data_IF_949873071077
#
_entry.id   IF_949873071077
#
_cell.length_a   1.000
_cell.length_b   1.000
_cell.length_c   1.000
_cell.angle_alpha   90.00
_cell.angle_beta   90.00
_cell.angle_gamma   90.00
#
_symmetry.space_group_name_H-M   'P 1'
#
loop_
_entity.id
_entity.type
_entity.pdbx_description
1 polymer ?
#
# COMPACT_ATOMS: atom_id res chain seq x y z
N UNK A 1 11.83 -7.82 -6.83
CA UNK A 1 11.45 -7.17 -5.56
C UNK A 1 9.83 -7.18 -6.23
N UNK A 2 9.09 -7.00 -5.11
CA UNK A 2 7.51 -7.35 -5.62
C UNK A 2 6.94 -6.74 -4.32
N UNK A 3 5.64 -6.01 -4.61
CA UNK A 3 4.82 -5.46 -3.59
C UNK A 3 4.64 -6.91 -2.91
N UNK A 4 4.63 -6.94 -1.14
CA UNK A 4 3.89 -7.83 -0.61
C UNK A 4 3.22 -7.19 0.01
N UNK A 5 2.69 -6.23 0.78
CA UNK A 5 1.59 -5.56 1.14
C UNK A 5 1.74 -4.39 0.81
N UNK A 6 0.16 -3.71 1.21
CA UNK A 6 -0.11 -2.46 1.32
C UNK A 6 -1.14 -2.14 2.91
N UNK A 7 -0.56 -1.12 3.45
CA UNK A 7 -1.46 -1.08 4.72
C UNK A 7 -1.61 0.62 5.18
N UNK A 8 -2.97 0.65 5.62
CA UNK A 8 -3.35 2.08 6.24
C UNK A 8 -3.00 2.34 7.34
N UNK A 9 -2.25 3.14 7.93
CA UNK A 9 -2.29 2.85 9.46
C UNK A 9 -2.47 4.70 9.83
N UNK A 10 -3.77 5.04 11.08
CA UNK A 10 -3.90 6.39 11.39
C UNK A 10 -2.74 6.53 12.05
N UNK A 11 -2.83 8.30 12.12
CA UNK A 11 -1.75 9.00 13.65
C UNK A 11 -1.78 7.90 14.77
N UNK A 12 -3.18 7.56 15.36
CA UNK A 12 -2.95 6.47 16.81
C UNK A 12 -1.86 5.07 16.49
N UNK A 13 -1.62 5.06 15.33
CA UNK A 13 -0.96 3.42 15.03
C UNK A 13 -1.96 2.33 15.02
N UNK A 14 -3.68 2.68 14.47
CA UNK A 14 -4.46 1.70 14.05
C UNK A 14 -4.91 1.78 12.72
N UNK A 15 -4.52 0.23 12.76
CA UNK A 15 -4.84 -0.24 11.22
C UNK A 15 -6.09 0.11 10.89
N UNK A 16 -5.86 0.96 9.13
CA UNK A 16 -7.13 1.11 8.98
C UNK A 16 -7.73 0.08 7.77
N UNK A 17 -6.91 -0.20 7.01
CA UNK A 17 -6.71 -0.86 6.15
C UNK A 17 -5.58 -1.99 5.40
N UNK A 18 -5.60 -3.09 5.32
CA UNK A 18 -4.65 -4.08 5.00
C UNK A 18 -4.70 -4.97 3.97
N UNK A 19 -3.84 -4.56 2.80
CA UNK A 19 -4.33 -6.28 1.60
C UNK A 19 -2.96 -6.47 1.81
N UNK A 20 -2.68 -8.06 1.60
CA UNK A 20 -1.44 -8.81 1.21
C UNK A 20 -1.70 -9.60 0.37
N UNK A 21 -0.41 -9.39 -0.13
CA UNK A 21 -0.57 -10.48 -1.67
C UNK A 21 -0.29 -11.89 -1.29
N UNK A 22 0.11 -12.45 0.24
CA UNK A 22 -0.08 -13.97 0.09
C UNK A 22 -0.87 -14.06 1.30
N UNK A 23 -1.06 -14.96 1.45
CA UNK A 23 -1.47 -15.53 3.15
C UNK A 23 -0.16 -15.53 4.30
N UNK A 24 -0.61 -14.25 5.26
CA UNK A 24 -0.13 -14.25 6.78
C UNK A 24 -1.10 -14.56 8.17
N UNK A 25 -0.44 -15.17 8.92
CA UNK A 25 -0.76 -15.54 10.05
C UNK A 25 -1.39 -14.36 10.57
N UNK A 26 -2.34 -14.24 11.58
CA UNK A 26 -3.30 -12.95 12.35
C UNK A 26 -2.32 -12.54 12.94
N UNK A 27 -1.84 -12.95 14.15
CA UNK A 27 -0.46 -12.87 15.18
C UNK A 27 0.74 -11.94 14.30
N UNK A 28 0.85 -12.50 13.16
CA UNK A 28 2.19 -12.08 12.54
C UNK A 28 2.10 -10.62 11.92
N UNK A 29 1.01 -10.29 11.26
CA UNK A 29 0.02 -9.11 10.48
C UNK A 29 0.15 -8.19 11.64
N UNK A 30 -0.75 -8.47 13.31
CA UNK A 30 -1.22 -7.52 14.14
C UNK A 30 0.20 -7.02 14.66
N UNK A 31 1.71 -7.96 14.67
CA UNK A 31 2.93 -7.77 15.03
C UNK A 31 3.55 -6.83 14.05
N UNK A 32 3.56 -7.19 12.79
CA UNK A 32 3.95 -6.20 11.59
C UNK A 32 3.36 -4.94 11.44
N UNK A 33 2.01 -5.20 11.33
CA UNK A 33 1.68 -3.73 11.25
C UNK A 33 1.82 -2.52 12.10
N UNK A 34 2.02 -3.30 14.04
CA UNK A 34 2.00 -2.28 15.03
C UNK A 34 3.64 -2.06 14.57
N UNK A 35 4.19 -2.98 14.63
CA UNK A 35 5.71 -2.21 14.80
C UNK A 35 6.37 -1.31 13.12
N UNK A 36 5.62 -1.79 12.08
CA UNK A 36 5.95 -0.52 10.72
C UNK A 36 5.31 0.49 10.96
N UNK A 37 3.61 0.50 10.94
CA UNK A 37 3.31 1.73 11.45
C UNK A 37 3.43 2.66 13.16
N UNK A 38 3.97 2.03 13.89
CA UNK A 38 4.53 2.79 14.81
C UNK A 38 6.27 3.31 14.73
N UNK A 39 6.93 2.49 13.70
CA UNK A 39 8.16 3.71 13.21
C UNK A 39 7.88 4.43 12.05
N UNK A 40 6.75 4.44 11.66
CA UNK A 40 6.37 5.29 10.43
C UNK A 40 6.08 6.85 11.16
N UNK A 41 4.86 6.61 11.70
CA UNK A 41 4.40 7.61 12.96
C UNK A 41 5.81 8.15 13.43
N UNK A 42 6.75 7.65 14.39
CA UNK A 42 7.54 8.56 14.76
C UNK A 42 8.87 9.27 13.77
N UNK A 43 8.75 8.59 12.68
CA UNK A 43 9.57 9.13 11.76
C UNK A 43 9.49 11.10 11.59
N UNK A 44 10.77 11.70 11.64
CA UNK A 44 10.41 13.26 11.37
C UNK A 44 10.53 13.40 9.47
N UNK A 45 9.83 14.71 9.79
CA UNK A 45 9.83 14.86 8.37
C UNK A 45 11.37 15.40 7.13
N UNK A 46 12.43 15.52 7.81
CA UNK A 46 13.76 15.57 7.85
C UNK A 46 14.26 13.76 7.09
N UNK A 47 13.67 12.81 7.39
CA UNK A 47 14.27 11.35 7.12
C UNK A 47 13.56 11.22 5.94
N UNK A 48 14.33 10.14 5.04
CA UNK A 48 13.76 9.40 4.20
C UNK A 48 12.26 8.68 4.20
N UNK A 49 11.29 8.49 3.49
CA UNK A 49 9.99 7.82 3.24
C UNK A 49 10.36 6.48 2.67
N UNK A 50 11.65 5.91 2.49
CA UNK A 50 11.99 4.86 2.87
C UNK A 50 13.04 4.22 3.71
N UNK A 51 12.87 3.13 4.42
CA UNK A 51 13.78 2.50 5.27
C UNK A 51 13.07 0.78 5.05
N UNK A 52 14.24 -0.04 5.23
CA UNK A 52 14.41 -1.23 5.31
C UNK A 52 14.50 -1.44 6.59
N UNK A 53 13.28 -2.86 6.74
CA UNK A 53 12.90 -3.35 8.00
C UNK A 53 12.73 -5.12 7.57
N UNK A 54 13.61 -6.04 8.21
CA UNK A 54 13.89 -7.87 7.60
C UNK A 54 13.97 -7.50 6.43
N UNK A 55 13.31 -8.16 6.20
CA UNK A 55 13.49 -8.58 4.28
C UNK A 55 12.61 -7.68 3.51
N UNK A 56 11.87 -6.62 3.95
CA UNK A 56 11.20 -5.49 3.32
C UNK A 56 12.02 -4.33 2.94
N UNK A 57 11.81 -3.74 2.17
CA UNK A 57 11.89 -2.19 1.65
C UNK A 57 11.05 -1.70 1.82
N UNK A 58 10.87 -0.85 3.16
CA UNK A 58 9.00 -0.25 3.33
C UNK A 58 9.34 1.27 2.36
N UNK A 59 8.17 1.45 1.88
CA UNK A 59 8.01 3.13 1.17
C UNK A 59 6.58 3.28 1.91
N UNK A 60 6.96 4.51 2.66
CA UNK A 60 5.25 4.99 2.82
C UNK A 60 5.28 6.57 2.60
N UNK A 61 3.83 7.00 2.76
CA UNK A 61 3.42 8.52 2.55
C UNK A 61 2.42 9.02 3.50
N UNK A 62 2.61 10.01 3.99
CA UNK A 62 1.20 10.36 4.97
C UNK A 62 0.55 11.31 4.43
N UNK A 63 -0.65 10.84 4.39
CA UNK A 63 -2.21 12.12 3.67
C UNK A 63 -2.95 12.38 5.06
N UNK A 64 -2.91 13.63 5.32
CA UNK A 64 -3.86 13.64 6.57
C UNK A 64 -3.36 13.09 8.08
N UNK A 65 -4.40 12.29 8.18
CA UNK A 65 -4.73 11.60 9.20
C UNK A 65 -3.90 10.20 9.18
N UNK A 66 -3.49 10.20 8.12
CA UNK A 66 -3.69 8.39 7.10
C UNK A 66 -2.05 8.67 7.13
N UNK A 67 -1.56 7.06 6.96
CA UNK A 67 0.22 6.61 6.42
C UNK A 67 -0.05 5.56 5.78
N UNK A 68 -0.22 5.82 4.16
CA UNK A 68 -0.08 4.51 3.38
C UNK A 68 1.47 4.14 3.18
N UNK A 69 1.23 2.85 3.54
CA UNK A 69 2.86 2.15 3.86
C UNK A 69 2.38 0.77 2.90
N UNK A 70 3.35 1.01 2.06
CA UNK A 70 4.02 -0.37 1.37
C UNK A 70 5.31 -1.32 1.49
N UNK A 71 5.13 -2.68 1.54
CA UNK A 71 6.31 -3.26 1.85
C UNK A 71 6.61 -3.70 0.68
N UNK A 72 7.76 -3.83 0.48
CA UNK A 72 8.27 -4.76 -1.19
C UNK A 72 9.33 -5.88 -0.61
N UNK A 73 9.16 -7.37 -1.23
CA UNK A 73 10.28 -7.92 -0.75
C UNK A 73 12.00 -7.28 -1.51
N UNK A 74 13.01 -7.73 -0.73
CA UNK A 74 14.23 -7.45 -1.02
C UNK A 74 14.93 -9.14 -1.01
N UNK A 75 14.04 -9.76 -0.80
CA UNK A 75 14.61 -11.42 -1.11
C UNK A 75 14.90 -11.29 -2.93
N UNK A 76 15.95 -12.02 -3.27
CA UNK A 76 16.17 -11.91 -4.27
C UNK A 76 16.31 -14.15 -4.35
N UNK A 77 14.87 -14.60 -4.06
CA UNK A 77 14.83 -15.78 -4.33
C UNK A 77 14.35 -16.66 -5.34
N UNK A 78 14.30 -15.76 -6.32
CA UNK A 78 14.37 -16.20 -7.68
C UNK A 78 15.52 -17.46 -8.19
N UNK A 79 15.42 -18.96 -8.11
CA UNK A 79 15.80 -19.63 -8.43
C UNK A 79 15.45 -19.77 -9.89
N UNK A 80 14.85 -18.83 -10.74
CA UNK A 80 14.77 -18.63 -12.07
C UNK A 80 15.79 -17.80 -12.55
N UNK A 81 16.83 -17.63 -13.32
CA UNK A 81 17.78 -16.58 -13.78
C UNK A 81 16.99 -15.11 -14.35
N UNK A 82 16.12 -14.96 -14.21
CA UNK A 82 15.35 -13.77 -14.73
C UNK A 82 15.26 -12.50 -13.35
N UNK A 83 16.67 -12.29 -13.80
CA UNK A 83 17.04 -11.07 -13.08
C UNK A 83 15.78 -9.83 -12.94
N UNK A 84 15.04 -9.85 -12.62
CA UNK A 84 13.78 -8.96 -12.10
C UNK A 84 13.94 -7.63 -11.74
N UNK A 85 13.71 -7.00 -12.53
CA UNK A 85 14.23 -5.09 -12.20
C UNK A 85 14.67 -4.99 -11.05
N UNK A 86 15.40 -4.14 -10.89
CA UNK A 86 15.45 -3.29 -9.59
C UNK A 86 13.95 -2.25 -9.58
N UNK A 87 13.30 -2.84 -8.77
CA UNK A 87 12.11 -1.88 -8.06
C UNK A 87 12.43 -0.51 -8.00
N UNK A 88 11.56 0.16 -8.72
CA UNK A 88 12.41 1.94 -8.45
C UNK A 88 11.21 2.16 -7.00
N UNK A 89 11.70 2.75 -6.14
CA UNK A 89 11.61 2.65 -5.09
C UNK A 89 10.13 4.01 -4.89
N UNK A 90 10.93 5.31 -5.86
CA UNK A 90 10.51 6.28 -6.05
C UNK A 90 9.16 6.50 -7.05
N UNK A 91 8.70 5.59 -8.04
CA UNK A 91 7.84 4.78 -8.53
C UNK A 91 7.13 3.87 -7.82
N UNK A 92 7.33 3.21 -6.62
CA UNK A 92 6.07 3.00 -5.74
C UNK A 92 5.95 4.10 -4.99
N UNK A 93 6.43 4.93 -4.30
CA UNK A 93 6.00 6.61 -3.84
C UNK A 93 5.01 7.49 -4.69
N UNK A 94 5.35 7.21 -6.08
CA UNK A 94 4.20 7.50 -6.86
C UNK A 94 2.94 6.54 -6.63
N UNK A 95 3.21 5.91 -7.07
CA UNK A 95 2.20 4.66 -7.22
C UNK A 95 1.25 4.64 -5.84
N UNK A 96 1.78 5.30 -4.40
CA UNK A 96 0.95 5.16 -3.45
C UNK A 96 0.22 6.66 -3.91
N UNK A 97 0.69 7.77 -4.62
CA UNK A 97 0.21 8.71 -4.65
C UNK A 97 -1.37 8.74 -5.83
N UNK A 98 -1.20 7.58 -6.57
CA UNK A 98 -2.21 7.29 -7.80
C UNK A 98 -3.13 6.48 -6.91
N UNK A 99 -2.68 5.89 -5.84
CA UNK A 99 -3.79 4.90 -5.21
C UNK A 99 -4.79 6.10 -4.34
N UNK A 100 -3.96 7.11 -3.74
CA UNK A 100 -5.06 7.82 -3.07
C UNK A 100 -5.80 8.76 -3.93
N UNK A 101 -5.43 9.00 -5.26
CA UNK A 101 -6.07 9.72 -5.98
C UNK A 101 -7.35 8.82 -6.58
N UNK A 102 -6.88 8.05 -6.84
CA UNK A 102 -8.24 6.67 -7.14
C UNK A 102 -9.51 6.78 -6.41
N UNK A 103 -8.62 6.75 -5.05
CA UNK A 103 -9.79 6.56 -4.04
C UNK A 103 -10.25 8.02 -3.89
N UNK A 104 -9.89 9.02 -3.85
CA UNK A 104 -10.27 10.01 -3.69
C UNK A 104 -11.45 10.73 -5.00
N UNK A 105 -11.37 9.89 -6.33
CA UNK A 105 -12.18 10.02 -6.83
C UNK A 105 -13.48 9.14 -7.31
N UNK A 106 -13.01 7.89 -5.92
CA UNK A 106 -14.33 7.32 -6.29
C UNK A 106 -15.20 7.50 -5.29
N UNK A 107 -14.40 8.04 -3.91
CA UNK A 107 -15.44 8.37 -2.62
C UNK A 107 -15.80 9.78 -2.74
N UNK A 108 -15.53 10.88 -4.19
CA UNK A 108 -15.56 12.17 -3.84
C UNK A 108 -15.42 12.84 -2.69
N UNK A 109 -13.68 13.15 -2.21
CA UNK A 109 -13.18 13.65 -1.15
C UNK A 109 -13.27 12.73 -0.33
N UNK A 110 -12.17 11.56 -0.24
CA UNK A 110 -11.88 10.68 0.72
C UNK A 110 -11.70 10.90 2.10
N UNK A 111 -12.31 10.38 3.31
CA UNK A 111 -11.56 10.34 4.13
C UNK A 111 -11.36 9.53 5.14
N UNK A 112 -10.79 9.32 6.09
CA UNK A 112 -10.07 7.85 6.91
C UNK A 112 -11.39 7.15 7.32
N UNK A 113 -12.86 8.32 7.30
CA UNK A 113 -14.01 7.31 7.99
C UNK A 113 -15.06 6.37 6.75
N UNK A 114 -14.71 6.86 5.51
CA UNK A 114 -15.40 6.04 4.41
C UNK A 114 -14.33 4.94 4.00
N UNK A 115 -13.37 5.29 3.99
CA UNK A 115 -12.11 3.60 3.92
C UNK A 115 -12.33 2.81 4.86
N UNK A 116 -12.68 2.96 6.18
CA UNK A 116 -13.31 2.11 7.56
C UNK A 116 -14.62 1.64 7.31
N UNK A 117 -15.65 2.32 6.63
CA UNK A 117 -16.71 1.65 6.60
C UNK A 117 -17.02 1.32 4.63
N UNK A 118 -16.58 1.57 4.16
CA UNK A 118 -16.46 0.92 2.93
C UNK A 118 -14.89 -0.17 2.39
N UNK A 119 -14.37 -0.84 3.51
CA UNK A 119 -13.05 -1.65 3.58
C UNK A 119 -12.92 -2.44 2.09
N UNK A 120 -14.60 -3.41 1.94
CA UNK A 120 -14.54 -4.06 0.55
C UNK A 120 -14.67 -3.48 -0.70
N UNK A 121 -15.07 -2.32 -0.70
CA UNK A 121 -15.08 -0.88 -1.96
C UNK A 121 -12.99 -0.90 -2.06
N UNK A 122 -12.37 -0.72 -1.21
CA UNK A 122 -11.00 0.02 -1.09
C UNK A 122 -10.24 -1.58 -1.61
N UNK A 123 -11.04 -2.86 -1.19
CA UNK A 123 -10.14 -3.97 -1.43
C UNK A 123 -10.02 -4.51 -3.32
N UNK A 124 -11.37 -3.67 -3.65
CA UNK A 124 -11.53 -3.69 -5.16
C UNK A 124 -10.97 -2.77 -5.89
N UNK A 125 -10.84 -1.99 -5.02
CA UNK A 125 -10.00 -0.76 -6.13
C UNK A 125 -8.32 -1.35 -5.96
N UNK A 126 -7.99 -1.74 -5.03
CA UNK A 126 -6.59 -1.66 -5.09
C UNK A 126 -6.30 -3.17 -5.14
N UNK A 127 -7.17 -4.39 -5.37
CA UNK A 127 -6.93 -5.22 -6.55
C UNK A 127 -7.45 -5.17 -7.67
N UNK A 128 -8.00 -4.00 -8.23
CA UNK A 128 -7.39 -3.74 -9.68
C UNK A 128 -6.10 -3.12 -9.58
N UNK A 129 -5.87 -2.02 -8.79
CA UNK A 129 -4.36 -1.33 -9.13
C UNK A 129 -3.36 -2.58 -8.99
N UNK A 130 -3.89 -3.41 -8.21
CA UNK A 130 -2.13 -4.20 -7.75
C UNK A 130 -2.58 -5.83 -7.96
N UNK A 131 -1.93 -6.28 -8.80
CA UNK A 131 -2.05 -7.74 -9.20
C UNK A 131 -0.57 -8.44 -8.95
N UNK A 132 -0.95 -9.63 -8.27
CA UNK A 132 0.24 -10.24 -7.37
C UNK A 132 1.54 -9.84 -7.63
N UNK A 133 1.25 -8.76 -6.57
CA UNK A 133 2.24 -7.96 -6.11
C UNK A 133 3.11 -7.00 -6.86
N UNK A 134 2.35 -7.07 -8.29
CA UNK A 134 3.12 -6.03 -9.27
C UNK A 134 2.02 -4.62 -9.86
N UNK A 135 1.98 -3.60 -9.87
CA UNK A 135 1.15 -2.22 -10.29
C UNK A 135 0.91 -3.01 -11.72
N UNK A 136 -0.81 -3.47 -12.00
CA UNK A 136 -1.32 -3.77 -13.02
C UNK A 136 -1.52 -2.36 -13.59
N UNK A 137 -3.20 -1.98 -13.51
CA UNK A 137 -4.04 -0.93 -14.17
C UNK A 137 -3.15 0.46 -12.98
N UNK A 138 -2.95 1.73 -14.12
CA UNK A 138 -2.90 3.59 -13.15
C UNK A 138 -3.54 3.46 -13.70
N UNK A 139 -4.24 3.60 -14.78
CA UNK A 139 -4.95 4.28 -15.16
C UNK A 139 -6.60 4.78 -14.42
N UNK A 140 -6.64 5.77 -13.18
CA UNK A 140 -7.54 5.93 -12.64
C UNK A 140 -8.89 5.88 -13.04
N UNK A 141 -9.49 6.35 -14.69
CA UNK A 141 -10.49 6.11 -15.62
C UNK A 141 -10.53 4.86 -15.80
N UNK A 142 -9.80 3.49 -15.68
CA UNK A 142 -10.18 2.14 -15.97
C UNK A 142 -10.68 1.45 -15.14
N UNK A 143 -9.63 2.01 -13.58
CA UNK A 143 -9.85 1.25 -12.28
C UNK A 143 -11.06 1.45 -11.81
N UNK A 144 -11.89 2.96 -11.83
CA UNK A 144 -13.28 3.32 -11.50
C UNK A 144 -14.06 2.32 -12.86
N UNK A 145 -14.42 2.57 -13.54
CA UNK A 145 -15.15 1.57 -14.67
C UNK A 145 -14.90 0.05 -14.45
N UNK A 146 -13.91 -0.10 -14.25
CA UNK A 146 -13.64 -1.83 -13.46
C UNK A 146 -14.54 -1.73 -12.23
N UNK A 147 -14.30 -1.18 -11.04
CA UNK A 147 -14.87 -0.94 -9.62
C UNK A 147 -16.44 -0.94 -10.08
N UNK A 148 -17.38 -0.77 -11.54
CA UNK A 148 -18.42 -0.61 -11.06
C UNK A 148 -19.00 1.39 -10.98
N UNK A 149 -17.88 1.68 -11.47
CA UNK A 149 -18.42 3.75 -11.13
C UNK A 149 -18.93 3.92 -12.58
N UNK A 150 -19.72 2.86 -13.27
CA UNK A 150 -20.36 3.70 -14.48
C UNK A 150 -21.70 3.72 -14.07
N UNK A 151 -22.35 4.73 -14.28
CA UNK A 151 -24.04 5.54 -14.69
C UNK A 151 -23.76 4.56 -16.12
#
# INVERSE_FOLDING_TARGET
MSIEFLILVNKQGQTRFSHYKAYVSSESRISLEGVIGRKCIRRSATESSVFEYNTYTIVYRQYASLFFIVGVSTASSDLSGVSSGSVNLLSIYEFIHCVVETLNEYFEDVCEIDVLFNLEKVHFVIDEMISNGAVGETNRQHVLCAVGMTE
#
